data_IF_100087386323
#
_entry.id   IF_100087386323
#
_cell.length_a   1.000
_cell.length_b   1.000
_cell.length_c   1.000
_cell.angle_alpha   90.00
_cell.angle_beta   90.00
_cell.angle_gamma   90.00
#
_symmetry.space_group_name_H-M   'P 1'
#
loop_
_entity.id
_entity.type
_entity.pdbx_description
1 polymer ?
#
# COMPACT_ATOMS: atom_id res chain seq x y z
N UNK A 1 -2.34 -19.76 -10.41
CA UNK A 1 -2.43 -18.43 -11.30
C UNK A 1 -3.17 -17.64 -10.03
N UNK A 2 -2.16 -16.09 -10.28
CA UNK A 2 -2.55 -15.02 -9.38
C UNK A 2 -4.29 -15.16 -8.96
N UNK A 3 -5.56 -15.09 -9.90
CA UNK A 3 -6.88 -15.19 -9.68
C UNK A 3 -7.47 -16.34 -8.83
N UNK A 4 -6.19 -17.42 -9.08
CA UNK A 4 -7.22 -18.83 -8.25
C UNK A 4 -6.80 -18.43 -7.03
N UNK A 5 -5.56 -18.09 -6.56
CA UNK A 5 -5.24 -17.73 -5.33
C UNK A 5 -5.61 -16.62 -4.27
N UNK A 6 -6.36 -15.59 -5.28
CA UNK A 6 -7.11 -14.56 -4.82
C UNK A 6 -8.76 -15.45 -4.12
N UNK A 7 -9.27 -15.86 -5.43
CA UNK A 7 -10.56 -16.51 -4.78
C UNK A 7 -10.23 -17.33 -3.67
N UNK A 8 -9.73 -18.24 -3.28
CA UNK A 8 -9.08 -19.34 -2.56
C UNK A 8 -8.50 -18.57 -1.28
N UNK A 9 -7.92 -16.91 -1.19
CA UNK A 9 -7.69 -16.70 0.09
C UNK A 9 -9.20 -15.90 0.41
N UNK A 10 -10.15 -15.32 -0.48
CA UNK A 10 -11.38 -15.08 0.29
C UNK A 10 -12.44 -15.86 0.56
N UNK A 11 -12.18 -17.63 0.16
CA UNK A 11 -13.04 -18.24 0.38
C UNK A 11 -12.55 -19.02 1.99
N UNK A 12 -11.31 -19.31 2.00
CA UNK A 12 -10.81 -18.95 3.00
C UNK A 12 -11.19 -18.21 4.82
N UNK A 13 -11.49 -16.93 3.72
CA UNK A 13 -12.07 -15.66 4.73
C UNK A 13 -13.50 -15.68 5.16
N UNK A 14 -14.40 -16.93 4.41
CA UNK A 14 -15.08 -17.33 4.77
C UNK A 14 -16.44 -16.52 3.61
N UNK A 15 -15.84 -15.87 2.51
CA UNK A 15 -16.70 -15.70 0.83
C UNK A 15 -16.47 -13.76 1.27
N UNK A 16 -16.36 -13.39 0.08
CA UNK A 16 -16.58 -11.69 0.11
C UNK A 16 -17.52 -10.71 0.73
N UNK A 17 -19.19 -12.14 0.53
CA UNK A 17 -19.92 -11.43 1.40
C UNK A 17 -19.72 -11.13 3.51
N UNK A 18 -18.72 -11.83 3.53
CA UNK A 18 -18.58 -11.08 4.96
C UNK A 18 -17.60 -9.79 4.93
N UNK A 19 -16.98 -9.93 3.93
CA UNK A 19 -16.02 -8.59 4.36
C UNK A 19 -17.23 -7.28 3.94
N UNK A 20 -18.16 -7.45 2.47
CA UNK A 20 -18.35 -6.29 1.63
C UNK A 20 -19.93 -6.42 1.87
N UNK A 21 -20.94 -5.25 2.14
CA UNK A 21 -22.30 -5.60 2.09
C UNK A 21 -22.43 -4.97 0.72
N UNK A 22 -23.65 -5.12 0.93
CA UNK A 22 -24.22 -4.81 -0.96
C UNK A 22 -24.08 -2.98 -1.29
N UNK A 23 -24.25 -2.23 -0.35
CA UNK A 23 -24.48 -1.20 -1.09
C UNK A 23 -23.37 -0.27 -0.58
N UNK A 24 -22.20 -1.00 0.06
CA UNK A 24 -20.80 -0.49 0.43
C UNK A 24 -19.74 0.24 -0.47
N UNK A 25 -18.94 1.52 -0.27
CA UNK A 25 -18.74 1.85 -1.02
C UNK A 25 -16.85 1.68 -0.90
N UNK A 26 -16.55 0.73 -1.62
CA UNK A 26 -15.09 0.15 -1.61
C UNK A 26 -14.23 0.82 -2.29
N UNK A 27 -13.47 1.42 -1.31
CA UNK A 27 -12.23 1.67 -2.11
C UNK A 27 -11.09 1.04 -1.96
N UNK A 28 -10.39 0.93 -3.15
CA UNK A 28 -9.01 -0.23 -3.24
C UNK A 28 -8.02 0.60 -3.29
N UNK A 29 -6.65 0.92 -2.86
CA UNK A 29 -5.60 1.34 -3.18
C UNK A 29 -4.55 0.62 -3.55
N UNK A 30 -3.91 0.36 -4.47
CA UNK A 30 -3.12 -0.74 -5.03
C UNK A 30 -1.82 0.50 -4.76
N UNK A 31 -0.50 -0.32 -4.43
CA UNK A 31 0.54 0.71 -4.67
C UNK A 31 0.98 0.62 -6.00
N UNK A 32 0.91 1.80 -6.48
CA UNK A 32 1.59 2.09 -8.11
C UNK A 32 2.35 2.88 -8.76
N UNK A 33 3.11 3.65 -7.42
CA UNK A 33 4.28 3.95 -7.88
C UNK A 33 5.14 3.56 -8.64
N UNK A 34 5.28 2.21 -8.41
CA UNK A 34 6.68 1.42 -9.95
C UNK A 34 5.37 0.37 -10.70
N UNK A 35 6.50 -0.23 -11.26
CA UNK A 35 5.54 -1.33 -12.48
C UNK A 35 5.87 -2.68 -12.10
N UNK A 36 5.64 -3.41 -12.53
CA UNK A 36 5.60 -5.03 -12.82
C UNK A 36 5.75 -5.59 -11.55
N UNK A 37 6.64 -6.08 -10.60
CA UNK A 37 6.81 -6.66 -9.44
C UNK A 37 6.54 -5.79 -8.65
N UNK A 38 7.00 -4.03 -8.54
CA UNK A 38 7.00 -3.53 -8.10
C UNK A 38 5.49 -2.93 -7.83
N UNK A 39 4.47 -3.59 -8.04
CA UNK A 39 3.21 -3.34 -8.39
C UNK A 39 2.34 -4.60 -8.22
N UNK A 40 1.39 -4.47 -7.37
CA UNK A 40 0.21 -5.71 -7.43
C UNK A 40 -0.11 -6.26 -8.47
N UNK A 41 -0.41 -7.56 -8.48
CA UNK A 41 -1.03 -8.65 -10.35
C UNK A 41 -1.82 -8.29 -10.38
N UNK A 42 -1.71 -7.49 -11.51
CA UNK A 42 -2.96 -7.31 -12.64
C UNK A 42 -4.80 -8.69 -12.36
N UNK A 43 -4.03 -9.63 -12.44
CA UNK A 43 -5.14 -10.62 -12.39
C UNK A 43 -5.59 -11.25 -10.66
N UNK A 44 -4.66 -10.93 -10.16
CA UNK A 44 -4.97 -11.06 -8.44
C UNK A 44 -5.91 -9.85 -8.35
N UNK A 45 -5.87 -8.11 -8.92
CA UNK A 45 -6.41 -7.21 -8.42
C UNK A 45 -7.90 -7.39 -9.30
N UNK A 46 -7.88 -7.47 -10.58
CA UNK A 46 -9.14 -7.93 -11.12
C UNK A 46 -9.95 -8.97 -11.02
N UNK A 47 -9.72 -9.72 -9.76
CA UNK A 47 -10.20 -10.86 -9.83
C UNK A 47 -11.16 -10.73 -8.26
N UNK A 48 -10.44 -10.01 -7.52
CA UNK A 48 -10.69 -9.53 -6.17
C UNK A 48 -11.58 -8.47 -6.52
N UNK A 49 -11.84 -7.49 -7.28
CA UNK A 49 -12.93 -6.64 -7.74
C UNK A 49 -13.84 -7.28 -8.27
N UNK A 50 -14.15 -8.27 -9.23
CA UNK A 50 -14.77 -9.21 -9.83
C UNK A 50 -15.58 -9.97 -8.67
N UNK A 51 -14.80 -10.28 -7.55
CA UNK A 51 -15.33 -10.84 -6.78
C UNK A 51 -16.24 -10.02 -5.65
N UNK A 52 -15.77 -8.72 -5.50
CA UNK A 52 -17.21 -7.50 -4.92
C UNK A 52 -18.46 -7.17 -6.14
N UNK A 53 -17.84 -7.37 -7.12
CA UNK A 53 -18.92 -6.71 -8.22
C UNK A 53 -20.29 -7.57 -8.38
N UNK A 54 -19.64 -9.02 -8.49
CA UNK A 54 -20.79 -10.10 -8.91
C UNK A 54 -20.73 -11.24 -7.33
N UNK A 55 -20.60 -10.35 -6.58
CA UNK A 55 -20.94 -10.95 -5.32
C UNK A 55 -22.19 -11.56 -4.92
N UNK A 56 -22.23 -12.83 -4.19
CA UNK A 56 -24.07 -13.26 -4.52
C UNK A 56 -25.00 -12.38 -3.33
N UNK A 57 -25.68 -12.76 -4.18
CA UNK A 57 -27.02 -11.59 -3.33
C UNK A 57 -26.60 -10.15 -4.11
N UNK A 58 -26.42 -9.66 -4.99
CA UNK A 58 -25.97 -8.89 -6.31
C UNK A 58 -25.16 -7.61 -5.30
N UNK A 59 -24.05 -6.45 -5.68
CA UNK A 59 -23.58 -5.56 -5.41
C UNK A 59 -24.16 -4.43 -5.91
N UNK A 60 -24.89 -3.31 -5.32
CA UNK A 60 -25.24 -1.76 -5.63
C UNK A 60 -24.53 -1.25 -5.29
N UNK A 61 -23.62 -0.97 -4.44
CA UNK A 61 -22.28 0.14 -4.14
C UNK A 61 -21.41 0.44 -5.35
N UNK A 62 -20.26 0.74 -5.25
CA UNK A 62 -18.96 0.82 -5.94
C UNK A 62 -18.14 0.64 -5.44
N UNK A 63 -16.96 0.63 -6.40
CA UNK A 63 -15.79 -0.25 -6.67
C UNK A 63 -14.84 1.14 -7.05
N UNK A 64 -14.30 2.26 -6.30
CA UNK A 64 -13.30 2.99 -6.44
C UNK A 64 -11.39 2.17 -6.99
N UNK A 65 -10.96 2.28 -7.88
CA UNK A 65 -9.26 2.41 -7.04
C UNK A 65 -9.13 4.05 -7.15
N UNK A 66 -8.52 3.79 -5.98
CA UNK A 66 -7.99 5.57 -5.41
C UNK A 66 -6.17 5.05 -4.94
N UNK A 67 -5.69 6.19 -5.83
CA UNK A 67 -4.30 5.75 -6.11
C UNK A 67 -3.62 7.61 -5.80
N UNK A 68 -2.13 7.48 -4.82
CA UNK A 68 -1.42 8.76 -5.18
C UNK A 68 -0.26 8.05 -5.22
N UNK A 69 0.34 8.18 -6.71
CA UNK A 69 1.67 7.62 -6.78
C UNK A 69 2.66 8.42 -7.15
N UNK A 70 2.63 9.70 -6.89
CA UNK A 70 4.09 10.30 -6.64
C UNK A 70 4.65 11.30 -7.80
N UNK A 71 3.77 11.25 -9.00
CA UNK A 71 3.93 10.99 -10.57
C UNK A 71 3.56 12.54 -11.30
N UNK A 72 3.49 13.50 -10.20
CA UNK A 72 3.21 15.01 -11.05
C UNK A 72 1.59 15.00 -11.23
N UNK A 73 1.54 15.59 -11.82
CA UNK A 73 -0.41 16.24 -12.24
C UNK A 73 -0.98 15.44 -13.05
N UNK A 74 -0.10 14.30 -13.82
CA UNK A 74 -0.92 13.37 -14.88
C UNK A 74 -0.11 11.75 -14.23
N UNK A 75 -0.61 11.11 -13.50
CA UNK A 75 0.17 10.15 -13.22
C UNK A 75 -0.10 8.61 -13.82
N UNK A 76 -1.16 9.09 -15.07
CA UNK A 76 -1.70 8.02 -15.10
C UNK A 76 -1.13 7.98 -16.80
N UNK A 77 -0.11 9.14 -16.93
CA UNK A 77 1.13 8.94 -17.98
C UNK A 77 2.52 8.87 -17.70
N UNK A 78 2.64 8.47 -16.48
CA UNK A 78 4.64 8.18 -16.28
C UNK A 78 4.51 6.80 -16.06
N UNK A 79 5.37 7.06 -17.25
CA UNK A 79 6.28 5.99 -17.62
C UNK A 79 7.50 5.18 -16.42
N UNK A 80 7.19 6.08 -15.38
CA UNK A 80 7.84 5.17 -14.35
C UNK A 80 7.03 4.26 -13.32
N UNK A 81 5.64 4.81 -13.57
CA UNK A 81 4.53 4.28 -12.87
C UNK A 81 4.10 2.96 -13.14
N UNK A 82 3.67 1.89 -12.19
CA UNK A 82 2.56 1.09 -12.90
C UNK A 82 1.61 1.68 -13.73
N UNK A 83 0.90 2.86 -13.64
CA UNK A 83 -0.13 3.53 -14.52
C UNK A 83 0.28 3.24 -16.24
N UNK A 84 1.45 3.72 -16.71
CA UNK A 84 1.94 3.71 -18.26
C UNK A 84 2.85 2.95 -18.78
N UNK A 85 3.32 2.29 -17.63
CA UNK A 85 4.71 1.31 -18.25
C UNK A 85 4.08 -0.12 -18.25
N UNK A 86 4.22 -0.71 -19.56
CA UNK A 86 3.69 -2.27 -19.69
C UNK A 86 4.47 -2.93 -18.53
N UNK A 87 3.92 -3.91 -17.93
CA UNK A 87 4.29 -5.31 -17.15
C UNK A 87 4.78 -6.05 -18.40
N UNK A 88 6.36 -6.65 -17.61
CA UNK A 88 6.73 -7.92 -18.19
C UNK A 88 6.65 -8.60 -17.42
N UNK A 89 6.21 -8.70 -16.14
CA UNK A 89 5.64 -9.80 -15.49
C UNK A 89 4.35 -9.40 -14.72
N UNK A 90 3.44 -10.06 -14.17
CA UNK A 90 2.58 -9.41 -12.91
C UNK A 90 1.48 -8.74 -13.87
N UNK A 91 1.29 -9.05 -15.12
CA UNK A 91 -0.31 -8.78 -15.79
C UNK A 91 -0.97 -10.21 -15.42
N UNK A 92 -0.35 -11.10 -15.85
CA UNK A 92 -1.17 -12.74 -16.30
C UNK A 92 -2.34 -12.52 -16.98
N UNK A 93 -3.34 -11.23 -17.76
CA UNK A 93 -4.06 -10.97 -18.39
C UNK A 93 -3.98 -10.49 -19.97
N UNK A 94 -4.38 -11.65 -20.77
CA UNK A 94 -4.13 -11.17 -22.47
C UNK A 94 -4.28 -9.91 -22.71
N UNK A 95 -3.29 -8.86 -22.87
CA UNK A 95 -3.91 -7.71 -23.84
C UNK A 95 -4.16 -6.39 -22.94
N UNK A 96 -3.97 -6.79 -21.70
CA UNK A 96 -3.63 -5.96 -20.29
C UNK A 96 -2.40 -5.83 -19.67
N UNK A 97 -1.69 -4.83 -20.14
CA UNK A 97 -0.25 -4.15 -20.42
C UNK A 97 -0.13 -3.59 -18.60
N UNK A 98 -1.24 -2.50 -18.31
CA UNK A 98 -0.96 -1.89 -17.31
C UNK A 98 -2.04 -1.60 -16.01
N UNK A 99 -1.78 -0.67 -15.50
CA UNK A 99 -3.27 -0.47 -14.39
C UNK A 99 -4.01 0.40 -15.43
N UNK A 100 -3.95 0.82 -16.53
CA UNK A 100 -4.98 1.83 -16.69
C UNK A 100 -5.85 1.14 -18.05
N UNK A 101 -5.10 -0.07 -18.59
CA UNK A 101 -5.88 -1.21 -19.53
C UNK A 101 -6.53 -1.93 -18.45
N UNK A 102 -5.99 -2.20 -17.25
CA UNK A 102 -7.11 -2.96 -16.84
C UNK A 102 -8.49 -2.12 -16.24
N UNK A 103 -7.89 -0.96 -15.88
CA UNK A 103 -8.81 0.01 -15.47
C UNK A 103 -10.15 0.40 -16.19
N UNK A 104 -9.44 0.41 -18.16
CA UNK A 104 -10.45 0.49 -18.78
C UNK A 104 -11.29 -1.02 -19.25
N UNK A 105 -10.57 -1.74 -19.12
CA UNK A 105 -11.46 -3.12 -18.91
C UNK A 105 -12.94 -3.36 -17.82
N UNK A 106 -12.54 -2.65 -16.75
CA UNK A 106 -13.43 -2.81 -15.55
C UNK A 106 -14.31 -2.02 -16.00
N UNK A 107 -13.88 -0.68 -16.11
CA UNK A 107 -14.98 0.68 -16.37
C UNK A 107 -15.53 0.38 -17.49
N UNK A 108 -15.19 -0.52 -19.10
CA UNK A 108 -16.34 -1.02 -19.35
C UNK A 108 -17.13 -2.06 -19.29
N UNK A 109 -16.61 -2.75 -17.93
CA UNK A 109 -17.51 -3.99 -17.83
C UNK A 109 -18.58 -3.42 -16.80
N UNK A 110 -18.37 -2.80 -15.96
CA UNK A 110 -19.34 -1.90 -14.47
C UNK A 110 -19.65 -0.68 -14.79
N UNK A 111 -19.66 -0.05 -15.79
CA UNK A 111 -19.84 1.75 -15.99
C UNK A 111 -19.49 2.18 -14.66
N UNK A 112 -20.50 3.45 -14.60
CA UNK A 112 -20.49 4.03 -13.03
C UNK A 112 -20.39 3.82 -12.05
N UNK A 113 -20.31 2.17 -11.20
CA UNK A 113 -20.55 1.49 -10.62
C UNK A 113 -18.85 1.04 -10.30
N UNK A 114 -17.68 1.44 -11.76
CA UNK A 114 -16.33 1.53 -11.08
C UNK A 114 -15.82 2.50 -11.77
N UNK A 115 -14.72 2.93 -10.87
CA UNK A 115 -14.22 4.18 -10.53
C UNK A 115 -12.58 4.33 -10.46
N UNK A 116 -11.99 5.32 -11.11
CA UNK A 116 -10.61 5.10 -10.64
C UNK A 116 -10.22 7.14 -10.39
N UNK A 117 -9.59 7.12 -9.89
CA UNK A 117 -9.15 8.45 -8.67
C UNK A 117 -7.80 8.16 -8.33
N UNK A 118 -7.06 9.46 -9.11
CA UNK A 118 -6.19 9.67 -9.05
C UNK A 118 -5.89 11.15 -8.02
N UNK A 119 -5.62 10.36 -6.17
CA UNK A 119 -5.18 11.90 -5.89
C UNK A 119 -3.70 12.21 -6.19
N UNK A 120 -3.81 14.00 -6.36
CA UNK A 120 -3.07 14.61 -6.73
C UNK A 120 -2.34 15.51 -5.63
N UNK A 121 -0.86 15.56 -5.19
CA UNK A 121 -0.73 16.33 -4.35
C UNK A 121 -1.14 17.66 -4.88
N UNK A 122 -0.89 18.84 -3.64
CA UNK A 122 -0.97 19.76 -3.65
C UNK A 122 -0.40 20.66 -4.23
N UNK A 123 1.09 20.48 -4.47
CA UNK A 123 2.19 21.39 -5.18
C UNK A 123 1.71 20.76 -6.86
N UNK A 124 1.36 19.69 -6.86
CA UNK A 124 1.21 19.27 -8.59
C UNK A 124 -0.05 19.43 -9.06
N UNK A 125 -0.81 20.24 -8.59
CA UNK A 125 -1.75 20.75 -8.61
C UNK A 125 -3.11 20.10 -8.08
N UNK A 126 -3.16 19.09 -6.87
CA UNK A 126 -4.24 19.31 -5.91
C UNK A 126 -4.97 20.71 -5.57
N UNK A 127 -5.94 20.25 -4.44
CA UNK A 127 -6.53 21.51 -3.66
C UNK A 127 -5.76 21.08 -2.10
N UNK A 128 -5.92 21.95 -1.43
CA UNK A 128 -5.97 21.86 -0.20
C UNK A 128 -7.52 22.06 0.32
N UNK A 129 -8.36 21.29 1.05
CA UNK A 129 -9.09 21.63 1.50
C UNK A 129 -9.85 21.71 2.78
N UNK A 130 -10.97 21.86 3.63
CA UNK A 130 -11.36 22.00 4.42
C UNK A 130 -12.73 21.11 5.25
N UNK A 131 -13.34 21.06 4.05
CA UNK A 131 -14.48 19.47 4.10
C UNK A 131 -14.64 19.44 2.87
N UNK A 132 -15.80 18.34 2.90
CA UNK A 132 -16.42 18.02 1.66
C UNK A 132 -17.21 18.80 0.48
N UNK A 133 -17.89 19.65 1.40
CA UNK A 133 -18.35 21.10 0.89
C UNK A 133 -17.26 22.26 -0.45
N UNK A 134 -15.72 22.01 -0.02
CA UNK A 134 -14.59 22.56 -1.08
C UNK A 134 -14.45 21.62 -1.97
N UNK A 135 -15.10 20.28 -2.37
CA UNK A 135 -14.93 19.50 -2.95
C UNK A 135 -13.54 18.88 -2.79
N UNK A 136 -13.00 17.98 -3.98
CA UNK A 136 -11.84 17.00 -4.09
C UNK A 136 -10.74 18.24 -3.81
N UNK A 137 -9.89 17.22 -3.32
CA UNK A 137 -8.21 17.79 -2.22
C UNK A 137 -8.36 17.03 -1.37
N UNK A 138 -7.13 17.48 -0.44
CA UNK A 138 -6.23 17.06 0.79
C UNK A 138 -6.62 17.80 1.53
N UNK A 139 -7.55 17.18 3.24
CA UNK A 139 -7.73 17.77 4.51
C UNK A 139 -6.17 17.82 4.81
N UNK A 140 -5.93 18.99 5.77
CA UNK A 140 -4.64 19.08 6.37
C UNK A 140 -5.20 19.30 8.13
N UNK A 141 -4.75 18.33 8.94
CA UNK A 141 -4.65 18.12 10.45
C UNK A 141 -3.71 19.13 11.18
N UNK A 142 -4.12 20.17 10.58
CA UNK A 142 -2.87 21.09 11.03
C UNK A 142 -3.24 22.28 11.90
N UNK A 143 -4.34 22.23 12.57
CA UNK A 143 -5.59 22.71 13.86
C UNK A 143 -6.11 24.39 13.15
N UNK A 144 -6.20 24.71 11.60
CA UNK A 144 -6.91 25.72 10.83
C UNK A 144 -8.09 25.55 10.58
N UNK A 145 -9.12 26.36 10.03
CA UNK A 145 -10.32 26.75 9.65
C UNK A 145 -11.22 25.31 10.21
N UNK A 146 -11.39 24.88 11.64
CA UNK A 146 -11.79 23.84 11.86
C UNK A 146 -11.71 22.63 11.87
N UNK A 147 -10.57 22.53 11.14
CA UNK A 147 -9.86 20.95 11.07
C UNK A 147 -8.94 21.01 12.57
N UNK A 148 -9.02 19.66 12.76
CA UNK A 148 -8.24 19.41 14.01
C UNK A 148 -6.80 19.69 13.99
N UNK A 149 -5.66 19.63 14.68
CA UNK A 149 -4.32 19.23 14.91
C UNK A 149 -4.06 17.91 15.03
N UNK A 150 -3.83 17.15 14.38
CA UNK A 150 -3.53 15.75 14.42
C UNK A 150 -1.86 15.41 13.72
N UNK A 151 -1.00 15.32 14.59
CA UNK A 151 0.17 15.67 14.62
C UNK A 151 1.33 14.41 15.38
N UNK A 152 2.14 13.99 14.20
CA UNK A 152 3.01 12.81 15.18
C UNK A 152 4.70 13.67 15.37
N UNK A 153 5.42 13.63 15.98
CA UNK A 153 6.68 13.94 16.33
C UNK A 153 7.52 13.00 16.20
N UNK A 154 8.66 12.71 15.85
CA UNK A 154 9.62 12.06 15.79
C UNK A 154 10.49 11.46 17.31
N UNK A 155 10.25 12.24 18.19
CA UNK A 155 10.20 12.00 19.56
C UNK A 155 12.42 12.11 19.96
N UNK A 156 12.18 13.78 19.24
CA UNK A 156 14.06 14.02 19.15
C UNK A 156 13.85 15.39 19.80
N UNK A 157 15.12 15.74 20.49
CA UNK A 157 14.86 17.06 20.73
C UNK A 157 15.80 18.20 20.47
N UNK A 158 15.71 18.89 19.63
CA UNK A 158 16.63 20.26 19.38
C UNK A 158 16.60 20.16 17.53
N UNK A 159 17.81 20.86 16.89
CA UNK A 159 17.86 20.63 15.60
C UNK A 159 17.11 19.71 14.97
N UNK A 160 17.10 18.33 15.48
CA UNK A 160 16.44 16.80 14.99
C UNK A 160 15.35 16.54 15.30
N UNK A 161 14.96 17.30 15.39
CA UNK A 161 13.13 17.54 15.88
C UNK A 161 12.57 17.66 14.46
N UNK A 162 11.91 16.47 14.02
CA UNK A 162 10.66 16.75 12.75
C UNK A 162 8.99 16.28 13.61
N UNK A 163 8.29 16.73 12.94
CA UNK A 163 6.85 16.63 13.05
C UNK A 163 6.45 16.43 11.73
N UNK A 164 5.58 15.83 11.51
CA UNK A 164 4.60 15.60 10.33
C UNK A 164 2.92 15.56 10.91
N UNK A 165 2.31 16.03 10.16
CA UNK A 165 0.53 16.06 10.08
C UNK A 165 -0.80 15.24 9.30
N UNK A 166 -1.47 14.57 9.95
CA UNK A 166 -2.07 13.51 8.98
C UNK A 166 -2.70 14.46 7.68
N UNK A 167 -2.59 14.01 6.85
CA UNK A 167 -3.24 14.64 5.26
C UNK A 167 -3.80 13.30 4.91
N UNK A 168 -5.48 13.57 4.77
CA UNK A 168 -6.25 12.69 3.65
C UNK A 168 -7.31 13.20 2.69
N UNK A 169 -8.00 12.52 1.65
CA UNK A 169 -8.05 12.84 0.42
C UNK A 169 -9.64 12.49 0.63
N UNK A 170 -10.26 13.91 0.06
CA UNK A 170 -11.39 13.96 -0.54
C UNK A 170 -11.52 13.69 -2.24
N UNK A 171 -13.08 12.88 -2.19
CA UNK A 171 -12.70 12.73 -3.70
C UNK A 171 -14.72 12.28 -4.28
N UNK A 172 -14.31 12.64 -5.19
CA UNK A 172 -15.64 12.33 -5.88
C UNK A 172 -15.61 11.32 -7.66
N UNK A 173 -16.93 10.18 -6.87
CA UNK A 173 -16.51 8.51 -7.88
C UNK A 173 -17.09 9.36 -9.45
N UNK A 174 -17.21 8.75 -10.09
CA UNK A 174 -17.58 8.63 -11.62
C UNK A 174 -19.43 8.48 -11.59
N UNK A 175 -19.86 8.15 -10.13
CA UNK A 175 -20.89 8.34 -9.95
C UNK A 175 -21.61 10.00 -9.37
N UNK A 176 -20.66 10.31 -9.08
CA UNK A 176 -20.75 11.46 -7.86
C UNK A 176 -20.70 11.69 -6.92
N UNK A 177 -20.46 10.45 -6.24
CA UNK A 177 -20.27 9.36 -4.70
C UNK A 177 -19.13 10.43 -3.93
N UNK A 178 -19.71 11.73 -3.11
CA UNK A 178 -18.28 12.25 -2.16
C UNK A 178 -18.05 11.31 -1.24
N UNK A 179 -16.72 11.14 -1.07
CA UNK A 179 -15.80 9.92 -0.23
C UNK A 179 -14.89 10.95 0.53
N UNK A 180 -14.71 11.18 1.82
CA UNK A 180 -14.08 12.00 2.75
C UNK A 180 -13.87 10.53 3.28
N UNK A 181 -12.20 10.47 3.04
CA UNK A 181 -11.54 9.14 3.66
C UNK A 181 -11.79 9.16 4.96
N UNK A 182 -11.49 10.03 5.73
CA UNK A 182 -11.65 9.85 7.51
C UNK A 182 -13.13 9.84 7.75
N UNK A 183 -14.12 10.50 7.47
CA UNK A 183 -15.52 10.38 7.67
C UNK A 183 -16.17 9.54 7.02
N UNK A 184 -16.32 8.88 5.63
CA UNK A 184 -17.20 8.76 5.39
C UNK A 184 -17.75 9.15 3.89
N UNK A 185 -19.15 8.73 3.81
CA UNK A 185 -19.46 9.27 2.16
C UNK A 185 -20.32 10.38 2.57
N UNK A 186 -20.47 11.27 1.85
CA UNK A 186 -21.53 12.43 1.97
C UNK A 186 -22.13 13.04 1.09
N UNK A 187 -23.24 13.72 1.35
CA UNK A 187 -24.39 13.91 0.38
C UNK A 187 -25.11 15.11 1.08
N UNK A 188 -25.36 16.12 0.17
CA UNK A 188 -26.32 17.20 0.16
C UNK A 188 -26.00 17.71 2.21
N UNK A 189 -24.84 18.06 1.96
CA UNK A 189 -24.31 18.79 3.76
C UNK A 189 -23.99 17.49 4.89
N UNK A 190 -24.42 16.87 4.61
CA UNK A 190 -24.39 15.47 5.81
C UNK A 190 -23.96 14.29 5.40
N UNK A 191 -23.47 13.99 6.15
CA UNK A 191 -22.69 12.33 6.52
C UNK A 191 -23.75 11.06 6.32
N UNK A 192 -23.45 10.73 4.97
CA UNK A 192 -24.32 9.68 5.55
C UNK A 192 -24.25 8.14 5.81
N UNK A 193 -24.94 7.22 6.31
CA UNK A 193 -24.98 5.90 6.94
C UNK A 193 -24.24 4.73 5.75
N UNK A 194 -24.17 5.44 4.85
CA UNK A 194 -23.49 4.21 3.78
C UNK A 194 -22.15 3.81 4.34
N UNK A 195 -21.72 2.58 3.96
CA UNK A 195 -20.60 1.84 4.74
C UNK A 195 -19.74 2.40 3.50
N UNK A 196 -18.12 3.01 4.27
CA UNK A 196 -17.04 3.33 3.32
C UNK A 196 -15.88 1.61 3.77
N UNK A 197 -15.75 0.96 3.06
CA UNK A 197 -14.62 -0.25 2.92
C UNK A 197 -13.57 0.08 2.22
N UNK A 198 -12.52 0.58 3.25
CA UNK A 198 -10.76 0.51 2.77
C UNK A 198 -10.22 -0.56 2.36
N UNK A 199 -9.90 -1.36 1.31
CA UNK A 199 -8.73 -1.95 1.19
C UNK A 199 -7.32 -1.47 0.67
N UNK A 200 -6.57 -1.87 1.42
CA UNK A 200 -4.84 -1.80 1.14
C UNK A 200 -4.71 -3.13 0.11
N UNK A 201 -3.94 -2.80 -1.22
CA UNK A 201 -4.00 -3.79 -1.92
C UNK A 201 -2.32 -3.71 -2.01
N UNK A 202 -1.53 -4.50 -1.55
CA UNK A 202 0.14 -4.09 -1.84
C UNK A 202 1.47 -4.85 -2.68
N UNK A 203 1.76 -5.03 -3.21
CA UNK A 203 2.98 -6.17 -3.28
C UNK A 203 4.10 -5.83 -2.57
N UNK A 204 4.84 -7.11 -2.36
CA UNK A 204 5.87 -7.28 -1.14
C UNK A 204 7.15 -7.04 -2.55
N UNK A 205 8.67 -6.01 -1.84
CA UNK A 205 9.02 -5.52 -2.64
C UNK A 205 10.31 -5.25 -1.49
N UNK A 206 11.42 -5.31 -1.79
CA UNK A 206 12.63 -4.97 -1.82
C UNK A 206 12.52 -3.00 -1.78
N UNK A 207 12.68 -2.45 -1.07
CA UNK A 207 13.08 -1.14 -0.95
C UNK A 207 13.87 -0.61 -1.21
N UNK A 208 14.64 -0.43 0.00
CA UNK A 208 15.85 0.29 0.22
C UNK A 208 17.08 -0.37 1.82
N UNK A 209 18.01 0.68 1.86
CA UNK A 209 19.00 -0.01 3.15
C UNK A 209 18.21 0.51 4.65
N UNK A 210 17.28 1.96 4.61
CA UNK A 210 16.78 2.75 5.41
C UNK A 210 15.68 2.40 5.61
N UNK A 211 14.98 1.14 4.53
CA UNK A 211 13.28 0.93 4.97
C UNK A 211 13.27 -0.67 4.90
N UNK A 212 14.31 -1.12 4.31
CA UNK A 212 13.97 -3.06 3.88
C UNK A 212 13.19 -2.99 2.84
N UNK A 213 12.03 -3.14 2.89
CA UNK A 213 10.90 -3.63 2.50
C UNK A 213 9.62 -3.01 2.21
N UNK A 214 9.17 -2.67 0.92
CA UNK A 214 7.93 -1.98 0.88
C UNK A 214 6.55 -3.62 0.88
N UNK A 215 5.23 -2.74 1.18
CA UNK A 215 4.52 -3.62 1.10
C UNK A 215 3.26 -3.18 1.78
N UNK A 216 1.78 -3.41 2.63
CA UNK A 216 1.18 -3.09 3.09
C UNK A 216 1.00 -1.41 4.07
N UNK A 217 2.04 -1.68 4.84
CA UNK A 217 2.23 -0.44 5.58
C UNK A 217 2.70 0.61 4.87
N UNK A 218 3.80 0.57 4.07
CA UNK A 218 4.70 1.64 3.63
C UNK A 218 3.39 1.82 2.36
N UNK A 219 2.38 1.54 2.00
CA UNK A 219 1.54 1.75 0.94
C UNK A 219 0.86 2.95 1.18
N UNK A 220 0.68 3.00 2.98
CA UNK A 220 -0.50 3.62 3.30
C UNK A 220 0.26 5.63 3.22
N UNK A 221 1.20 5.58 2.86
CA UNK A 221 2.20 6.88 2.29
C UNK A 221 1.48 7.25 1.45
N UNK A 222 0.83 6.85 0.38
CA UNK A 222 0.19 7.12 -0.83
C UNK A 222 -0.79 7.76 -0.44
N UNK A 223 -1.32 7.64 0.45
CA UNK A 223 -2.63 8.18 1.17
C UNK A 223 -2.90 9.57 1.59
N UNK A 224 -1.25 10.10 2.02
CA UNK A 224 -1.51 11.09 2.33
C UNK A 224 -0.86 12.43 1.26
N UNK A 225 -0.61 13.30 1.35
CA UNK A 225 -0.28 14.58 0.64
C UNK A 225 1.15 14.81 0.55
N UNK A 226 2.20 14.10 -0.36
CA UNK A 226 3.16 14.58 -0.17
C UNK A 226 4.22 15.22 -0.37
N UNK A 227 3.24 16.70 -1.14
CA UNK A 227 4.01 18.14 -1.67
C UNK A 227 5.29 18.26 -0.81
N UNK A 228 5.85 18.62 -1.76
CA UNK A 228 7.50 19.16 -1.40
C UNK A 228 8.60 17.84 -1.46
N UNK A 229 7.75 16.82 -1.67
CA UNK A 229 9.07 15.67 -1.81
C UNK A 229 10.30 14.90 -1.13
N UNK A 230 10.90 14.19 -1.45
CA UNK A 230 11.85 12.96 -0.65
C UNK A 230 12.57 13.94 0.63
N UNK A 231 13.13 15.46 0.76
CA UNK A 231 14.09 16.03 0.84
C UNK A 231 14.00 16.80 1.54
N UNK A 232 14.26 16.32 3.34
CA UNK A 232 13.52 17.30 4.18
C UNK A 232 14.30 18.23 4.22
N UNK A 233 15.89 18.78 3.72
CA UNK A 233 16.48 20.07 3.36
C UNK A 233 16.31 20.76 2.08
N UNK A 234 15.46 19.42 0.72
CA UNK A 234 14.92 20.43 -0.08
C UNK A 234 13.61 20.16 -0.60
N UNK A 235 12.93 21.00 0.08
CA UNK A 235 11.37 21.16 -0.22
C UNK A 235 10.91 20.04 0.86
N UNK A 236 11.27 18.92 1.48
CA UNK A 236 10.36 18.73 2.28
C UNK A 236 9.25 19.01 3.06
N UNK A 237 9.14 20.15 3.10
CA UNK A 237 8.34 20.82 4.29
C UNK A 237 7.01 21.11 3.27
N UNK A 238 6.18 19.94 4.19
CA UNK A 238 4.68 19.91 3.60
C UNK A 238 4.28 21.12 3.66
N UNK A 239 4.28 21.54 5.03
CA UNK A 239 3.40 23.34 5.52
C UNK A 239 3.88 24.02 6.34
N UNK A 240 3.86 24.97 6.42
CA UNK A 240 4.76 26.05 7.80
C UNK A 240 6.10 24.93 8.17
N UNK A 241 6.22 24.24 9.42
CA UNK A 241 6.81 23.61 9.60
C UNK A 241 6.81 21.96 9.89
N UNK A 242 5.85 21.48 9.31
CA UNK A 242 5.54 20.00 9.20
C UNK A 242 6.05 19.62 8.11
N UNK A 243 7.00 18.37 8.59
CA UNK A 243 7.38 17.55 7.29
C UNK A 243 6.49 17.07 6.53
N UNK A 244 6.36 16.74 5.28
CA UNK A 244 5.22 15.34 4.50
C UNK A 244 5.94 13.95 5.10
N UNK A 245 4.85 13.22 4.83
CA UNK A 245 5.03 11.85 5.43
C UNK A 245 6.42 11.09 4.74
N UNK A 246 7.17 11.66 3.70
CA UNK A 246 8.31 11.07 3.14
C UNK A 246 9.26 11.51 3.55
N UNK A 247 9.54 13.24 4.02
CA UNK A 247 10.66 13.45 4.46
C UNK A 247 10.82 13.63 6.15
N UNK A 248 9.60 13.19 6.64
CA UNK A 248 9.69 13.18 8.28
C UNK A 248 10.33 12.41 8.74
N UNK A 249 10.56 10.64 8.15
CA UNK A 249 11.05 9.97 9.08
C UNK A 249 12.59 9.17 7.92
N UNK A 250 13.07 9.88 6.71
CA UNK A 250 14.34 10.21 5.78
C UNK A 250 14.78 11.03 5.68
N UNK A 251 16.27 11.00 5.29
CA UNK A 251 17.24 11.84 4.76
C UNK A 251 16.96 11.47 3.27
N UNK A 252 15.70 11.58 2.58
CA UNK A 252 15.70 11.37 1.15
C UNK A 252 15.88 9.71 0.83
N UNK A 253 16.99 9.13 0.71
CA UNK A 253 17.50 8.16 0.37
C UNK A 253 17.96 7.10 1.49
N UNK A 254 18.41 7.79 2.38
CA UNK A 254 19.28 7.50 3.84
C UNK A 254 17.83 7.31 5.39
N UNK A 255 18.10 6.85 6.21
CA UNK A 255 17.62 6.68 7.67
C UNK A 255 17.73 8.56 8.14
N UNK A 256 16.44 8.89 8.75
CA UNK A 256 16.68 10.40 9.06
C UNK A 256 16.87 9.61 10.48
N UNK A 257 16.68 10.67 11.47
CA UNK A 257 17.18 11.15 12.70
C UNK A 257 17.03 10.38 13.99
N UNK A 258 15.47 9.78 13.07
CA UNK A 258 15.40 8.55 14.58
C UNK A 258 14.92 7.33 13.74
N UNK A 259 15.14 5.89 14.07
CA UNK A 259 14.60 5.06 13.20
C UNK A 259 13.26 4.57 13.21
N UNK A 260 12.47 3.78 12.84
CA UNK A 260 11.21 3.25 12.89
C UNK A 260 10.16 4.74 12.92
N UNK A 261 10.49 5.94 12.31
CA UNK A 261 9.24 6.76 12.11
C UNK A 261 8.39 6.74 10.95
N UNK A 262 8.81 5.96 9.99
CA UNK A 262 8.15 5.17 8.86
C UNK A 262 6.78 4.34 9.63
N UNK A 263 7.13 4.00 10.15
CA UNK A 263 5.91 3.33 11.14
C UNK A 263 4.77 3.87 12.38
N UNK A 264 5.91 4.96 12.58
CA UNK A 264 5.38 5.80 13.69
C UNK A 264 3.97 6.61 13.07
N UNK A 265 4.26 6.99 12.16
CA UNK A 265 3.62 8.22 11.34
C UNK A 265 2.32 7.49 10.52
N UNK A 266 2.56 6.14 9.82
CA UNK A 266 1.28 5.38 9.46
C UNK A 266 0.75 4.86 10.48
N UNK A 267 0.85 4.46 11.52
CA UNK A 267 0.71 4.04 13.25
C UNK A 267 -0.64 5.22 13.67
N UNK A 268 0.15 6.20 13.51
CA UNK A 268 -0.68 7.40 14.04
C UNK A 268 -2.13 7.43 13.02
N UNK A 269 -1.56 7.50 11.60
CA UNK A 269 -2.59 7.63 10.51
C UNK A 269 -3.68 6.75 10.78
N UNK A 270 -2.90 5.24 11.22
CA UNK A 270 -4.37 4.44 10.97
C UNK A 270 -4.81 4.55 11.90
N UNK A 271 -4.76 5.09 13.34
CA UNK A 271 -5.22 5.21 14.39
C UNK A 271 -6.39 6.98 14.58
N UNK A 272 -5.71 7.65 13.85
CA UNK A 272 -6.22 8.97 14.27
C UNK A 272 -7.58 9.29 12.49
N UNK A 273 -7.45 8.65 11.40
CA UNK A 273 -7.58 8.72 10.24
C UNK A 273 -8.68 7.77 9.68
N UNK A 274 -7.81 6.45 9.17
CA UNK A 274 -8.22 5.04 8.66
C UNK A 274 -7.57 4.27 8.79
N UNK A 275 -7.92 3.40 9.38
CA UNK A 275 -6.90 1.68 9.03
C UNK A 275 -7.69 0.93 8.12
N UNK A 276 -7.20 0.29 7.13
CA UNK A 276 -7.83 -0.85 6.02
C UNK A 276 -8.60 -1.59 6.69
N UNK A 277 -10.16 -1.86 6.46
CA UNK A 277 -10.51 -3.22 6.94
C UNK A 277 -10.08 -4.67 6.49
N UNK A 278 -9.28 -4.34 5.52
CA UNK A 278 -8.69 -5.41 4.90
C UNK A 278 -7.00 -5.09 4.10
N UNK A 279 -6.08 -5.79 4.63
CA UNK A 279 -4.67 -5.30 3.87
C UNK A 279 -4.46 -6.89 2.96
N UNK A 280 -4.33 -6.62 1.74
CA UNK A 280 -3.93 -7.82 0.69
C UNK A 280 -2.62 -7.13 0.59
N UNK A 281 -1.73 -8.47 -0.10
CA UNK A 281 -0.79 -8.36 -0.54
C UNK A 281 -0.18 -9.19 -1.29
N UNK A 282 -0.06 -9.02 -2.77
CA UNK A 282 -0.08 -9.79 -3.78
C UNK A 282 1.95 -10.19 -3.53
N UNK A 283 2.31 -11.42 -3.43
CA UNK A 283 3.76 -11.46 -3.73
C UNK A 283 3.79 -12.53 -4.94
N UNK A 284 3.08 -12.52 -6.10
CA UNK A 284 3.29 -13.48 -7.27
C UNK A 284 4.90 -13.30 -7.43
N UNK A 285 5.13 -11.76 -8.11
CA UNK A 285 6.59 -11.69 -8.40
C UNK A 285 6.79 -10.87 -7.23
N UNK A 286 8.38 -10.82 -6.36
CA UNK A 286 9.02 -10.32 -5.37
C UNK A 286 10.64 -9.85 -5.87
N UNK A 287 10.74 -8.70 -6.08
CA UNK A 287 12.01 -7.92 -6.32
C UNK A 287 13.17 -8.41 -4.97
N UNK A 288 14.22 -9.11 -5.24
CA UNK A 288 15.40 -9.36 -4.23
C UNK A 288 16.05 -8.04 -3.76
N UNK A 289 16.35 -6.67 -4.81
CA UNK A 289 17.49 -6.14 -4.69
C UNK A 289 16.62 -4.62 -5.47
N UNK A 290 15.72 -4.99 -6.64
CA UNK A 290 15.05 -3.98 -7.16
C UNK A 290 13.47 -3.88 -7.10
N UNK A 291 12.81 -2.55 -7.14
CA UNK A 291 11.40 -2.89 -6.82
C UNK A 291 11.00 -3.02 -8.60
N UNK A 292 11.55 -3.01 -9.57
CA UNK A 292 11.17 -3.22 -10.85
C UNK A 292 12.35 -4.01 -11.81
N UNK A 293 13.74 -4.59 -11.75
CA UNK A 293 14.32 -4.97 -11.89
C UNK A 293 14.55 -6.02 -11.25
N UNK A 294 15.09 -7.39 -12.03
CA UNK A 294 15.73 -8.47 -11.29
C UNK A 294 17.08 -8.48 -10.83
N UNK A 295 17.64 -8.74 -9.54
CA UNK A 295 16.56 -10.23 -9.57
C UNK A 295 15.51 -10.44 -8.39
N UNK A 296 14.29 -11.23 -9.15
CA UNK A 296 13.20 -11.74 -8.75
C UNK A 296 13.05 -13.10 -8.62
N UNK A 297 12.06 -13.26 -8.20
CA UNK A 297 11.67 -14.55 -7.69
C UNK A 297 10.02 -14.78 -7.64
N UNK A 298 9.42 -15.60 -8.47
CA UNK A 298 8.39 -16.22 -8.46
C UNK A 298 7.64 -16.90 -7.49
N UNK A 299 7.32 -16.11 -6.55
CA UNK A 299 6.64 -16.95 -5.15
C UNK A 299 5.26 -17.19 -5.72
N UNK A 300 5.00 -16.84 -6.21
CA UNK A 300 3.03 -17.02 -6.87
C UNK A 300 2.30 -17.36 -5.33
N UNK A 301 2.58 -15.73 -4.29
CA UNK A 301 1.86 -15.98 -2.78
C UNK A 301 0.47 -14.60 -2.98
N UNK A 302 -0.39 -14.66 -2.41
CA UNK A 302 -0.90 -13.57 -1.75
C UNK A 302 -1.49 -14.23 -0.14
N UNK A 303 -1.10 -13.08 0.28
CA UNK A 303 -1.44 -12.95 1.41
C UNK A 303 -2.77 -11.85 2.10
N UNK A 304 -3.71 -11.87 3.66
CA UNK A 304 -4.26 -11.03 3.69
C UNK A 304 -4.37 -11.40 5.06
N UNK A 305 -4.48 -10.02 5.76
CA UNK A 305 -4.77 -9.48 7.42
C UNK A 305 -5.79 -8.35 7.24
N UNK A 306 -6.44 -8.44 8.18
CA UNK A 306 -6.99 -6.95 9.14
C UNK A 306 -5.81 -6.37 9.74
N UNK A 307 -4.42 -6.92 10.42
CA UNK A 307 -3.60 -6.21 10.73
C UNK A 307 -2.31 -6.35 9.92
N UNK A 308 -2.00 -4.89 9.55
CA UNK A 308 -0.90 -4.73 8.14
C UNK A 308 0.69 -5.00 9.01
N UNK A 309 0.75 -4.82 10.35
CA UNK A 309 2.04 -5.01 10.68
C UNK A 309 2.05 -6.78 10.80
N UNK A 310 1.31 -7.43 11.29
CA UNK A 310 1.56 -9.43 11.23
C UNK A 310 1.11 -9.30 9.62
N UNK A 311 1.03 -8.87 8.50
CA UNK A 311 1.12 -8.91 7.17
C UNK A 311 2.26 -8.59 7.08
N UNK A 312 2.91 -7.69 6.85
CA UNK A 312 4.23 -7.14 6.76
C UNK A 312 5.36 -8.22 7.01
N UNK A 313 5.32 -8.53 8.60
CA UNK A 313 5.94 -9.19 9.10
C UNK A 313 5.80 -10.54 9.24
N UNK A 314 4.59 -11.17 8.89
CA UNK A 314 4.87 -12.45 7.80
C UNK A 314 5.10 -13.14 6.28
N UNK A 315 5.03 -11.76 5.76
CA UNK A 315 5.33 -11.43 4.71
C UNK A 315 6.69 -11.35 4.06
N UNK A 316 6.92 -10.66 4.84
CA UNK A 316 8.78 -10.26 4.89
C UNK A 316 9.15 -11.56 5.31
N UNK A 317 9.18 -12.32 6.60
CA UNK A 317 9.73 -13.57 7.17
C UNK A 317 9.55 -14.89 6.25
N UNK A 318 8.75 -15.25 5.85
CA UNK A 318 8.27 -16.36 5.02
C UNK A 318 8.49 -16.48 3.66
N UNK A 319 8.60 -15.03 2.79
CA UNK A 319 8.35 -14.97 1.62
C UNK A 319 9.49 -14.31 1.18
N UNK A 320 9.59 -12.80 1.38
CA UNK A 320 11.11 -11.82 1.03
C UNK A 320 12.45 -12.55 1.07
N UNK A 321 12.65 -12.77 2.54
CA UNK A 321 13.79 -12.68 3.46
C UNK A 321 14.30 -14.49 3.11
N UNK A 322 13.75 -15.61 2.59
CA UNK A 322 13.85 -16.56 2.39
C UNK A 322 14.42 -16.66 1.01
N UNK A 323 13.97 -15.92 0.17
CA UNK A 323 14.15 -15.65 -1.67
C UNK A 323 15.55 -14.74 -1.38
N UNK A 324 15.46 -13.33 -1.00
CA UNK A 324 16.74 -12.25 -1.09
C UNK A 324 17.66 -12.86 -0.30
N UNK A 325 17.86 -13.35 1.21
CA UNK A 325 18.99 -13.78 1.95
C UNK A 325 19.31 -12.33 2.37
N UNK A 326 18.71 -11.14 2.45
CA UNK A 326 19.67 -9.71 2.87
C UNK A 326 18.87 -9.90 3.86
N UNK A 327 19.94 -9.94 4.95
CA UNK A 327 19.40 -9.00 6.35
C UNK A 327 18.45 -7.85 6.77
N UNK A 328 18.71 -6.86 5.78
CA UNK A 328 17.68 -6.09 6.04
C UNK A 328 16.30 -6.51 5.67
N UNK A 329 15.98 -7.86 5.04
CA UNK A 329 14.41 -8.16 4.91
C UNK A 329 14.44 -8.47 5.92
N UNK A 330 15.08 -9.29 6.59
CA UNK A 330 14.50 -10.02 7.91
C UNK A 330 13.76 -8.95 9.29
N UNK A 331 12.54 -9.49 9.67
CA UNK A 331 11.47 -9.41 10.34
C UNK A 331 12.41 -9.26 11.47
N UNK A 332 12.84 -10.58 11.85
CA UNK A 332 13.71 -10.79 13.46
C UNK A 332 14.52 -9.94 13.60
N UNK A 333 15.51 -9.06 12.64
CA UNK A 333 16.66 -8.44 12.96
C UNK A 333 15.90 -7.31 13.77
N UNK A 334 16.26 -7.12 15.10
CA UNK A 334 15.68 -6.11 15.98
C UNK A 334 16.70 -4.62 15.66
N UNK A 335 17.45 -4.46 14.91
CA UNK A 335 18.19 -3.75 14.71
C UNK A 335 18.04 -2.76 12.99
N UNK A 336 17.15 -3.75 12.26
CA UNK A 336 17.31 -4.13 10.74
C UNK A 336 15.86 -2.67 10.63
N UNK A 337 16.13 -1.92 9.55
CA UNK A 337 15.00 -0.97 9.59
C UNK A 337 13.81 -1.39 9.15
N UNK A 338 13.91 -2.32 8.64
CA UNK A 338 11.95 -3.20 8.60
C UNK A 338 11.73 -3.34 10.11
N UNK A 339 12.24 -4.30 11.23
CA UNK A 339 11.62 -4.34 12.29
C UNK A 339 11.40 -3.33 12.89
N UNK A 340 12.11 -2.15 13.10
CA UNK A 340 12.00 -0.87 13.73
C UNK A 340 10.64 -0.21 13.26
N UNK A 341 10.97 -0.01 11.54
CA UNK A 341 9.23 0.36 11.59
C UNK A 341 8.19 -0.53 11.76
N UNK A 342 8.10 -1.70 11.62
CA UNK A 342 7.03 -2.23 12.16
C UNK A 342 6.72 -2.25 13.75
N UNK A 343 7.79 -2.37 14.18
CA UNK A 343 7.66 -2.46 15.76
C UNK A 343 6.84 -0.33 16.13
N UNK A 344 7.45 -0.23 15.53
CA UNK A 344 6.86 1.24 15.87
C UNK A 344 5.09 1.65 15.21
N UNK A 345 4.87 0.90 14.23
CA UNK A 345 3.70 0.59 13.58
C UNK A 345 2.88 -0.05 14.79
N UNK A 346 3.33 -1.44 15.47
CA UNK A 346 2.53 -1.57 15.67
C UNK A 346 1.99 -1.10 17.54
N UNK A 347 3.47 0.06 18.10
CA UNK A 347 2.86 0.75 19.80
C UNK A 347 1.84 1.96 18.87
N UNK A 348 2.09 2.49 17.87
CA UNK A 348 1.46 3.51 17.58
C UNK A 348 0.34 3.74 16.46
N UNK A 349 -0.65 2.21 15.98
CA UNK A 349 -1.67 1.82 15.15
C UNK A 349 -2.32 0.65 15.85
N UNK A 350 -1.97 0.54 17.29
CA UNK A 350 -2.38 -0.97 18.24
C UNK A 350 -2.33 -1.99 17.22
N UNK A 351 -1.31 -2.27 16.46
CA UNK A 351 -1.19 -3.54 16.18
C UNK A 351 -0.10 -4.89 16.50
N UNK A 352 -0.47 -5.36 15.99
CA UNK A 352 0.69 -6.83 16.50
C UNK A 352 1.55 -6.95 15.72
N UNK A 353 2.41 -7.56 16.46
CA UNK A 353 4.36 -8.02 15.77
C UNK A 353 4.84 -8.81 16.50
N UNK A 354 4.12 -9.23 17.29
CA UNK A 354 3.94 -10.89 17.75
C UNK A 354 3.70 -12.24 17.39
N UNK A 355 4.44 -12.43 16.74
CA UNK A 355 3.92 -14.33 15.87
C UNK A 355 2.78 -15.22 16.38
N UNK A 356 3.24 -14.90 17.51
CA UNK A 356 2.57 -15.99 18.54
C UNK A 356 1.13 -15.83 18.85
N UNK A 357 0.65 -14.38 18.72
CA UNK A 357 -0.73 -13.87 19.19
C UNK A 357 -1.09 -13.76 17.02
N UNK A 358 -0.87 -14.23 16.31
CA UNK A 358 -1.33 -14.21 14.87
C UNK A 358 -1.47 -15.82 14.35
N UNK A 359 -2.43 -16.01 14.48
CA UNK A 359 -3.20 -17.27 13.78
C UNK A 359 -2.90 -17.25 11.88
N UNK A 360 -2.31 -17.96 11.49
CA UNK A 360 -2.07 -18.59 10.04
C UNK A 360 -3.19 -19.48 9.84
N UNK A 361 -3.85 -19.21 8.66
CA UNK A 361 -3.99 -20.19 7.66
C UNK A 361 -3.73 -20.38 6.50
N UNK A 362 -2.83 -21.41 5.93
CA UNK A 362 -2.40 -21.52 4.05
C UNK A 362 -2.76 -22.44 3.47
N UNK A 363 -3.05 -22.70 2.29
CA UNK A 363 -3.35 -23.63 1.43
C UNK A 363 -2.25 -23.47 0.34
N UNK A 364 -1.70 -24.77 -0.17
CA UNK A 364 -0.83 -24.71 -1.32
C UNK A 364 -1.82 -25.65 -2.06
N UNK A 365 -1.85 -25.20 -3.55
CA UNK A 365 -2.27 -25.43 -4.70
C UNK A 365 -1.96 -26.73 -5.14
N UNK A 366 -0.51 -26.85 -5.03
CA UNK A 366 0.75 -28.44 -5.57
C UNK A 366 -0.19 -29.66 -5.09
N UNK A 367 0.03 -29.36 -3.33
CA UNK A 367 -0.18 -30.57 -2.23
C UNK A 367 -1.92 -30.72 -2.34
N UNK A 368 -2.48 -29.59 -2.84
CA UNK A 368 -3.83 -29.66 -2.46
C UNK A 368 -4.58 -29.65 -0.73
N UNK A 369 -3.56 -29.13 -0.31
CA UNK A 369 -3.79 -29.38 1.50
C UNK A 369 -3.37 -27.53 2.30
N UNK A 370 -3.90 -27.96 3.62
CA UNK A 370 -3.44 -26.99 4.50
C UNK A 370 -2.07 -27.26 4.43
N UNK A 371 -1.43 -25.72 4.83
CA UNK A 371 0.18 -25.56 5.28
C UNK A 371 0.23 -26.02 7.13
N UNK A 372 1.26 -26.60 7.09
CA UNK A 372 1.67 -26.70 8.78
C UNK A 372 2.29 -25.34 9.29
N UNK A 373 2.02 -25.25 10.20
CA UNK A 373 3.35 -23.58 10.88
C UNK A 373 4.93 -23.75 10.18
N UNK A 374 5.53 -25.12 10.29
CA UNK A 374 6.48 -25.66 9.74
C UNK A 374 6.75 -25.66 8.10
N UNK A 375 5.29 -25.22 7.35
CA UNK A 375 5.86 -25.58 6.28
C UNK A 375 5.64 -24.24 5.23
N UNK A 376 5.26 -23.16 6.49
CA UNK A 376 5.18 -21.52 5.64
C UNK A 376 6.49 -21.06 5.01
N UNK A 377 7.70 -21.37 4.87
CA UNK A 377 8.49 -21.00 4.17
C UNK A 377 8.21 -21.25 2.27
N UNK A 378 8.04 -19.88 1.68
CA UNK A 378 7.81 -20.03 0.11
C UNK A 378 9.04 -19.46 -0.60
N UNK A 379 9.65 -20.55 -1.45
CA UNK A 379 10.46 -20.30 -2.54
C UNK A 379 10.38 -19.83 -3.60
N UNK A 380 10.03 -19.16 -4.18
CA UNK A 380 10.13 -18.95 -5.50
C UNK A 380 11.08 -19.36 -6.84
N UNK A 381 11.24 -19.47 -7.55
CA UNK A 381 12.30 -19.84 -8.65
C UNK A 381 12.70 -18.35 -9.30
N UNK A 382 14.18 -18.36 -9.24
CA UNK A 382 14.74 -16.72 -9.49
C UNK A 382 15.24 -16.66 -10.74
N UNK A 383 14.90 -15.43 -11.19
CA UNK A 383 15.42 -15.00 -12.25
C UNK A 383 16.28 -13.75 -12.23
N UNK A 384 17.49 -13.83 -12.44
CA UNK A 384 18.76 -13.00 -12.07
C UNK A 384 18.49 -11.84 -13.36
N UNK A 385 18.04 -11.93 -14.49
CA UNK A 385 18.20 -10.93 -15.22
C UNK A 385 20.00 -10.96 -15.60
N UNK A 386 20.43 -9.75 -16.66
CA UNK A 386 21.84 -9.71 -17.40
C UNK A 386 22.26 -8.83 -16.94
N UNK A 387 21.61 -7.58 -16.02
CA UNK A 387 22.81 -6.49 -15.28
C UNK A 387 23.32 -6.79 -14.26
N UNK A 388 25.10 -6.54 -14.81
CA UNK A 388 26.24 -6.75 -13.46
C UNK A 388 26.00 -5.82 -12.11
N UNK A 389 25.30 -4.41 -12.75
CA UNK A 389 25.22 -3.38 -11.50
C UNK A 389 24.35 -3.82 -10.38
N UNK A 390 22.62 -4.67 -11.11
CA UNK A 390 21.82 -5.15 -10.42
C UNK A 390 22.10 -6.16 -9.50
N UNK A 391 22.65 -7.41 -9.96
CA UNK A 391 23.39 -8.58 -9.39
C UNK A 391 24.11 -8.03 -8.23
N UNK A 392 25.50 -6.82 -8.68
CA UNK A 392 26.72 -6.54 -7.86
C UNK A 392 25.58 -5.75 -6.47
N UNK A 393 24.36 -5.18 -7.13
CA UNK A 393 23.33 -4.83 -5.77
C UNK A 393 22.93 -5.79 -4.59
N UNK A 394 23.07 -6.52 -5.41
CA UNK A 394 21.86 -7.72 -4.45
C UNK A 394 23.16 -8.34 -4.01
N UNK A 395 24.13 -8.49 -4.13
CA UNK A 395 25.66 -9.41 -3.54
C UNK A 395 26.09 -8.44 -2.63
N UNK A 396 25.81 -7.01 -2.71
CA UNK A 396 26.64 -6.41 -1.67
C UNK A 396 25.48 -6.23 -0.48
N UNK A 397 24.25 -5.83 -0.92
CA UNK A 397 23.11 -6.12 0.47
C UNK A 397 23.13 -7.35 0.63
N UNK A 398 23.59 -8.33 0.13
CA UNK A 398 23.22 -9.81 1.08
C UNK A 398 24.52 -10.11 1.95
N UNK A 399 25.71 -9.28 1.56
CA UNK A 399 26.71 -10.29 2.36
C UNK A 399 28.22 -9.23 3.13
N UNK A 400 27.86 -7.77 2.38
CA UNK A 400 28.21 -6.64 2.60
C UNK A 400 27.72 -5.88 3.95
N UNK A 401 26.50 -5.92 3.84
CA UNK A 401 25.38 -4.85 4.57
C UNK A 401 24.89 -6.13 5.58
#
# INVERSE_FOLDING_TARGET
MPDLNISKLIDLMGGIEKLIGSDDIVVIKPNVQWWNQGAPNLSSLKRFIELIMERSGGFQGEVVIAENCHRGKSPWTSMSSGWAQPFQLNSDIPGIDNFNDLCVLLKKKYDSRFSVVHWIDVDDGGRRVFSPQDGDGYVYCDGTRGVPLIKCDNEVFGEDLRETIMTYPIFTTDKGTVVDFKNGVWEKGLYTEQPLRFINFSALNHHGIYCGATSAIKNYMGISDLSGGPDPNDRGVLTKKYYNFHSFPFDKWASGPKTGMLGKEVGTFMKTIRKADLNITTAEWVGMSSRVDPPVSHTRAVLACADPVALDYHATKYILYPNSKIPIHNPDNKRGPLHQYLMKCAESGDSVIDEEKVRVISYDFKKGAFQKDNELLISGEKTWGNSLKDIGKYLTLRYLI
#
